data_IF_509038481439
#
_entry.id   IF_509038481439
#
_cell.length_a   1.000
_cell.length_b   1.000
_cell.length_c   1.000
_cell.angle_alpha   90.00
_cell.angle_beta   90.00
_cell.angle_gamma   90.00
#
_symmetry.space_group_name_H-M   'P 1'
#
loop_
_entity.id
_entity.type
_entity.pdbx_description
1 polymer ?
#
# COMPACT_ATOMS: atom_id res chain seq x y z
N UNK A 1 6.22 -7.15 -10.46
CA UNK A 1 5.67 -8.71 -9.93
C UNK A 1 4.61 -8.53 -9.57
N UNK A 2 3.60 -9.07 -10.31
CA UNK A 2 1.95 -8.70 -9.99
C UNK A 2 1.71 -9.59 -8.25
N UNK A 3 1.41 -9.14 -7.56
CA UNK A 3 1.11 -9.82 -5.98
C UNK A 3 0.24 -10.41 -6.83
N UNK A 4 0.15 -11.87 -5.92
CA UNK A 4 -0.99 -12.63 -6.01
C UNK A 4 -2.20 -12.64 -4.65
N UNK A 5 -3.01 -12.88 -4.73
CA UNK A 5 -4.77 -12.73 -4.27
C UNK A 5 -4.39 -12.85 -2.68
N UNK A 6 -3.74 -13.67 -2.01
CA UNK A 6 -3.05 -13.90 -0.51
C UNK A 6 -2.34 -12.25 -0.27
N UNK A 7 -1.20 -12.78 -1.39
CA UNK A 7 -0.41 -11.15 -0.92
C UNK A 7 -0.94 -9.74 -0.91
N UNK A 8 -2.39 -9.91 -1.97
CA UNK A 8 -3.26 -8.77 -2.26
C UNK A 8 -3.96 -8.54 -0.83
N UNK A 9 -4.61 -9.26 -0.54
CA UNK A 9 -5.52 -9.25 0.89
C UNK A 9 -4.76 -9.04 2.12
N UNK A 10 -3.42 -9.72 2.01
CA UNK A 10 -2.59 -9.05 3.35
C UNK A 10 -2.18 -7.52 3.13
N UNK A 11 -1.92 -7.33 1.96
CA UNK A 11 -1.66 -5.69 1.93
C UNK A 11 -2.84 -4.61 2.23
N UNK A 12 -3.99 -5.42 1.58
CA UNK A 12 -5.01 -4.39 1.91
C UNK A 12 -5.40 -4.44 3.34
N UNK A 13 -5.74 -5.65 4.54
CA UNK A 13 -5.65 -5.82 5.76
C UNK A 13 -4.64 -4.56 6.27
N UNK A 14 -3.27 -4.59 5.93
CA UNK A 14 -2.53 -3.59 6.30
C UNK A 14 -2.79 -2.19 6.24
N UNK A 15 -2.83 -1.73 4.84
CA UNK A 15 -3.74 -0.27 4.39
C UNK A 15 -5.04 -0.31 5.18
N UNK A 16 -5.85 -1.01 5.57
CA UNK A 16 -6.74 -0.29 6.73
C UNK A 16 -6.94 -0.28 7.33
N UNK A 17 -5.48 -0.78 8.38
CA UNK A 17 -4.97 -0.02 9.72
C UNK A 17 -4.34 0.88 9.90
N UNK A 18 -3.79 1.22 8.46
CA UNK A 18 -2.60 2.60 8.25
C UNK A 18 -3.69 3.75 7.95
N UNK A 19 -4.76 3.44 6.93
CA UNK A 19 -5.52 4.44 6.64
C UNK A 19 -6.56 4.66 7.56
N UNK A 20 -6.49 4.03 9.08
CA UNK A 20 -7.60 4.98 9.97
C UNK A 20 -6.57 6.19 10.83
N UNK A 21 -4.97 5.98 10.08
CA UNK A 21 -4.11 6.83 11.24
C UNK A 21 -3.49 8.00 10.56
N UNK A 22 -3.95 8.00 9.32
CA UNK A 22 -3.28 9.19 8.48
C UNK A 22 -4.69 9.83 7.43
N UNK A 23 -5.06 11.11 6.80
CA UNK A 23 -5.71 11.88 6.15
C UNK A 23 -4.96 11.82 4.77
N UNK A 24 -6.27 11.79 3.65
CA UNK A 24 -5.71 11.50 2.37
C UNK A 24 -4.07 12.52 1.89
N UNK A 25 -4.44 13.85 2.79
CA UNK A 25 -3.56 14.65 2.09
C UNK A 25 -2.22 14.34 3.06
N UNK A 26 -2.25 13.19 3.80
CA UNK A 26 -0.59 12.69 4.71
C UNK A 26 -0.47 11.86 4.07
N UNK A 27 -0.75 11.20 3.04
CA UNK A 27 -0.58 9.98 2.15
C UNK A 27 0.72 9.98 1.48
N UNK A 28 0.93 11.18 0.56
CA UNK A 28 2.55 11.48 -0.11
C UNK A 28 3.33 11.28 0.66
N UNK A 29 3.38 12.30 2.21
CA UNK A 29 4.36 12.77 2.72
C UNK A 29 5.06 11.10 4.00
N UNK A 30 3.85 10.61 4.26
CA UNK A 30 4.01 9.32 5.17
C UNK A 30 3.33 8.06 5.03
N UNK A 31 2.54 7.97 4.13
CA UNK A 31 1.99 6.34 3.61
C UNK A 31 2.64 6.18 3.12
N UNK A 32 3.02 6.33 1.93
CA UNK A 32 3.80 6.07 0.62
C UNK A 32 5.01 5.57 1.26
N UNK A 33 5.72 5.67 1.77
CA UNK A 33 6.87 5.87 1.89
C UNK A 33 7.19 4.43 2.95
N UNK A 34 5.79 4.33 3.85
CA UNK A 34 5.48 3.61 4.90
C UNK A 34 5.16 1.97 3.67
N UNK A 35 4.50 2.01 2.39
CA UNK A 35 3.83 1.19 1.98
C UNK A 35 5.04 0.28 0.98
N UNK A 36 5.60 2.01 0.37
CA UNK A 36 6.71 1.25 -0.22
C UNK A 36 7.66 0.40 0.30
N UNK A 37 7.93 0.84 1.38
CA UNK A 37 9.07 -0.07 2.68
C UNK A 37 8.92 -1.18 2.84
N UNK A 38 7.15 -1.36 3.05
CA UNK A 38 6.83 -2.93 3.56
C UNK A 38 6.60 -3.72 2.44
N UNK A 39 5.98 -2.76 1.20
CA UNK A 39 5.94 -3.72 -0.19
C UNK A 39 7.23 -4.42 -0.81
N UNK A 40 8.70 -3.39 -0.38
CA UNK A 40 9.51 -4.12 -0.96
C UNK A 40 10.54 -5.00 -0.16
N UNK A 41 10.26 -5.36 1.40
CA UNK A 41 10.75 -5.27 2.33
C UNK A 41 9.94 -7.46 2.44
N UNK A 42 8.72 -7.19 2.04
CA UNK A 42 7.83 -8.34 2.21
C UNK A 42 7.66 -9.22 0.61
N UNK A 43 7.61 -8.48 -0.35
CA UNK A 43 7.16 -8.87 -1.43
C UNK A 43 8.09 -9.06 -2.92
N UNK A 44 9.21 -7.74 -2.50
CA UNK A 44 10.28 -7.34 -3.38
C UNK A 44 9.63 -6.92 -4.62
N UNK A 45 8.63 -5.94 -4.23
CA UNK A 45 8.02 -5.04 -4.95
C UNK A 45 8.92 -3.53 -5.14
N UNK A 46 9.10 -2.75 -5.90
CA UNK A 46 9.53 -1.58 -6.36
C UNK A 46 8.88 -0.92 -5.47
N UNK A 47 9.64 0.54 -5.69
CA UNK A 47 8.37 1.53 -4.95
C UNK A 47 7.74 2.20 -5.87
N UNK A 48 8.06 2.46 -7.52
CA UNK A 48 6.39 3.15 -8.18
C UNK A 48 5.76 1.93 -8.15
N UNK A 49 5.90 0.81 -8.15
CA UNK A 49 4.78 -0.56 -8.49
C UNK A 49 4.20 -0.72 -6.76
N UNK A 50 4.77 -0.41 -6.11
CA UNK A 50 4.38 -0.48 -4.44
C UNK A 50 2.92 0.92 -4.68
N UNK A 51 3.84 1.70 -4.62
CA UNK A 51 2.90 3.13 -4.59
C UNK A 51 1.30 3.13 -5.53
N UNK A 52 1.84 2.90 -6.60
CA UNK A 52 0.53 2.32 -8.09
C UNK A 52 -0.34 1.41 -7.22
N UNK A 53 0.19 0.13 -6.23
CA UNK A 53 -0.58 -0.57 -5.54
C UNK A 53 -1.56 0.25 -4.63
N UNK A 54 -0.70 0.69 -4.13
CA UNK A 54 -1.58 1.33 -3.25
C UNK A 54 -2.67 2.15 -3.30
N UNK A 55 -2.63 3.23 -4.50
CA UNK A 55 -3.98 3.84 -4.77
C UNK A 55 -4.94 3.42 -5.62
N UNK A 56 -4.63 1.73 -6.01
CA UNK A 56 -5.58 1.10 -6.98
C UNK A 56 -6.14 0.28 -6.13
N UNK A 57 -5.31 0.10 -4.86
CA UNK A 57 -6.45 -0.05 -3.28
C UNK A 57 -7.89 0.68 -2.42
N UNK A 58 -6.63 2.30 -2.05
CA UNK A 58 -7.26 3.38 -1.95
C UNK A 58 -8.49 3.56 -2.53
N UNK A 59 -8.48 3.21 -3.80
CA UNK A 59 -9.52 4.29 -4.65
C UNK A 59 -10.73 3.16 -4.75
N UNK A 60 -10.29 1.66 -4.28
CA UNK A 60 -11.16 0.45 -4.70
C UNK A 60 -12.29 0.41 -3.65
N UNK A 61 -11.38 0.78 -2.18
CA UNK A 61 -11.94 1.10 -0.87
C UNK A 61 -13.24 2.37 -0.92
N UNK A 62 -13.07 3.10 -1.57
CA UNK A 62 -13.66 4.24 -1.71
C UNK A 62 -14.86 3.79 -2.87
#
# INVERSE_FOLDING_TARGET
>A
MPLNQTQLAELEEYLETILELYTEDEYEDYVESIVSNYCHRKFGIDEQEAVKLFYEIVNNLN
#
